data_IF_861698753701
#
_entry.id   IF_861698753701
#
_cell.length_a   1.000
_cell.length_b   1.000
_cell.length_c   1.000
_cell.angle_alpha   90.00
_cell.angle_beta   90.00
_cell.angle_gamma   90.00
#
_symmetry.space_group_name_H-M   'P 1'
#
loop_
_entity.id
_entity.type
_entity.pdbx_description
1 polymer ?
#
# COMPACT_ATOMS: atom_id res chain seq x y z
N UNK A 1 -6.08 -5.40 -12.00
CA UNK A 1 -5.39 -4.07 -10.99
C UNK A 1 -4.55 -4.17 -9.88
N UNK A 2 -3.62 -3.40 -9.68
CA UNK A 2 -2.92 -3.36 -9.16
C UNK A 2 -2.93 -2.79 -7.83
N UNK A 3 -2.72 -3.87 -6.60
CA UNK A 3 -2.96 -3.37 -5.24
C UNK A 3 -1.77 -3.28 -4.46
N UNK A 4 -1.15 -2.01 -3.76
CA UNK A 4 -0.40 -2.45 -2.72
C UNK A 4 -1.04 -2.38 -1.38
N UNK A 5 -0.63 -2.94 -0.69
CA UNK A 5 -0.77 -2.86 0.73
C UNK A 5 0.37 -3.10 1.87
N UNK A 6 0.62 -2.39 3.01
CA UNK A 6 1.57 -2.62 3.72
C UNK A 6 1.27 -4.19 4.86
N UNK A 7 2.44 -4.57 4.83
CA UNK A 7 2.37 -5.96 5.77
C UNK A 7 3.35 -6.06 6.22
N UNK A 8 3.10 -6.98 7.72
CA UNK A 8 3.74 -7.11 8.69
C UNK A 8 4.38 -8.73 8.08
N UNK A 9 5.75 -9.41 9.12
CA UNK A 9 6.37 -10.49 9.06
C UNK A 9 5.52 -11.78 8.55
N UNK A 10 4.31 -12.52 9.19
CA UNK A 10 3.52 -13.17 8.80
C UNK A 10 2.49 -12.90 7.95
N UNK A 11 2.74 -12.18 6.82
CA UNK A 11 2.01 -11.46 5.62
C UNK A 11 0.53 -10.84 6.26
N UNK A 12 0.10 -10.38 7.42
CA UNK A 12 -0.97 -10.24 7.68
C UNK A 12 -1.16 -8.45 7.36
N UNK A 13 -1.89 -8.02 7.43
CA UNK A 13 -2.60 -6.33 7.30
C UNK A 13 -1.45 -5.39 8.33
N UNK A 14 -0.48 -4.84 7.92
CA UNK A 14 -0.10 -4.18 8.80
C UNK A 14 -0.41 -2.80 9.24
N UNK A 15 -0.53 -1.77 9.90
CA UNK A 15 -1.09 -0.51 9.97
C UNK A 15 -0.85 0.68 9.27
N UNK A 16 0.51 1.03 9.30
CA UNK A 16 0.83 2.39 8.65
C UNK A 16 1.48 2.18 7.48
N UNK A 17 1.21 3.13 6.22
CA UNK A 17 2.04 2.76 4.77
C UNK A 17 3.21 3.65 5.12
N UNK A 18 3.37 4.85 5.87
CA UNK A 18 4.66 5.82 5.47
C UNK A 18 5.77 5.11 6.06
N UNK A 19 5.15 4.09 7.27
CA UNK A 19 6.56 3.24 8.11
C UNK A 19 6.31 1.48 7.63
N UNK A 20 5.75 1.66 6.53
CA UNK A 20 5.76 -0.14 6.51
C UNK A 20 7.29 -0.68 5.93
N UNK A 21 7.70 -1.88 6.59
CA UNK A 21 8.82 -2.48 6.08
C UNK A 21 8.56 -2.81 5.18
N UNK A 22 7.58 -3.79 4.71
CA UNK A 22 7.13 -4.49 3.76
C UNK A 22 5.84 -4.20 2.90
N UNK A 23 5.69 -4.19 1.29
CA UNK A 23 4.65 -4.06 0.57
C UNK A 23 4.21 -5.23 0.21
N UNK A 24 2.86 -5.98 0.11
CA UNK A 24 2.76 -7.01 -0.90
C UNK A 24 1.98 -6.40 -1.97
N UNK A 25 2.30 -6.27 -3.39
CA UNK A 25 1.55 -5.73 -4.26
C UNK A 25 0.67 -7.14 -5.08
N UNK A 26 -0.68 -6.89 -5.30
CA UNK A 26 -1.67 -7.90 -5.40
C UNK A 26 -1.44 -7.77 -7.29
N UNK A 27 -1.45 -8.19 -7.76
CA UNK A 27 -2.47 -8.66 -9.51
C UNK A 27 -3.66 -8.70 -9.15
N UNK A 28 -5.08 -7.78 -8.93
CA UNK A 28 -6.41 -9.09 -8.86
C UNK A 28 -6.75 -8.71 -10.33
N UNK A 29 -7.46 -9.94 -10.51
CA UNK A 29 -8.07 -10.19 -11.91
C UNK A 29 -9.10 -10.88 -11.81
N UNK A 30 -10.71 -10.27 -12.12
CA UNK A 30 -11.85 -11.37 -11.85
C UNK A 30 -12.37 -11.41 -10.58
N UNK A 31 -11.84 -10.48 -10.09
CA UNK A 31 -12.08 -10.69 -8.32
C UNK A 31 -11.36 -11.78 -7.40
N UNK A 32 -10.51 -12.00 -8.28
CA UNK A 32 -9.27 -12.90 -7.20
C UNK A 32 -7.18 -12.94 -7.21
N UNK A 33 -7.12 -12.66 -6.72
CA UNK A 33 -5.07 -12.23 -6.66
C UNK A 33 -4.79 -13.58 -7.43
N UNK A 34 -4.59 -13.01 -8.52
CA UNK A 34 -3.67 -13.96 -9.73
C UNK A 34 -2.05 -13.77 -9.35
N UNK A 35 -1.48 -12.21 -9.03
CA UNK A 35 -0.11 -12.49 -8.63
C UNK A 35 0.34 -11.83 -7.05
N UNK A 36 1.02 -12.14 -6.21
CA UNK A 36 1.74 -11.64 -4.97
C UNK A 36 2.83 -11.60 -4.78
N UNK A 37 3.66 -10.93 -4.90
CA UNK A 37 5.09 -10.07 -4.92
C UNK A 37 5.20 -9.52 -3.75
N UNK A 38 6.12 -9.44 -2.36
CA UNK A 38 6.44 -9.16 -1.18
C UNK A 38 8.14 -8.20 -1.59
N UNK A 39 7.31 -6.44 -1.12
CA UNK A 39 8.45 -6.18 -1.73
C UNK A 39 8.95 -5.42 0.33
N UNK A 40 10.55 -5.63 0.21
CA UNK A 40 10.79 -5.08 1.30
C UNK A 40 11.31 -3.49 0.85
N UNK A 41 10.57 -2.84 1.58
CA UNK A 41 11.09 -1.14 1.42
C UNK A 41 11.50 -0.81 2.61
N UNK A 42 11.67 -0.83 3.46
CA UNK A 42 12.34 -0.38 4.94
C UNK A 42 11.61 1.18 4.77
N UNK A 43 10.60 1.79 4.75
CA UNK A 43 10.78 2.80 5.03
C UNK A 43 10.56 3.52 6.15
N UNK A 44 9.96 2.30 7.40
CA UNK A 44 10.23 2.44 8.87
C UNK A 44 12.08 3.38 9.20
N UNK A 45 12.66 2.69 8.33
CA UNK A 45 14.11 3.39 8.86
C UNK A 45 14.47 4.39 8.27
N UNK A 46 14.09 4.11 6.89
CA UNK A 46 14.16 5.35 5.77
C UNK A 46 13.22 6.92 6.01
N UNK A 47 11.89 6.74 6.72
CA UNK A 47 11.26 7.93 6.82
C UNK A 47 11.96 9.02 7.88
N UNK A 48 12.47 8.30 9.13
CA UNK A 48 13.19 9.73 9.68
C UNK A 48 14.78 9.74 9.50
N UNK A 49 15.48 9.25 8.61
CA UNK A 49 16.89 9.38 8.16
C UNK A 49 17.15 10.53 7.21
N UNK A 50 15.91 10.84 6.39
CA UNK A 50 15.89 12.00 5.19
C UNK A 50 14.96 13.13 6.18
N UNK A 51 14.71 14.30 4.91
CA UNK A 51 13.58 15.29 4.76
C UNK A 51 12.42 14.84 4.56
N UNK A 52 11.58 15.15 5.18
CA UNK A 52 10.06 14.35 4.34
C UNK A 52 9.76 14.67 3.51
N UNK A 53 10.42 15.37 2.05
CA UNK A 53 10.04 15.53 1.14
C UNK A 53 10.52 14.61 -0.10
N UNK A 54 12.28 13.75 0.97
CA UNK A 54 13.32 12.55 0.40
C UNK A 54 12.33 11.49 0.40
N UNK A 55 11.40 11.51 1.62
CA UNK A 55 10.94 9.86 1.57
C UNK A 55 9.53 9.90 0.85
N UNK A 56 8.95 11.07 0.55
CA UNK A 56 7.44 11.14 -0.25
C UNK A 56 7.87 10.67 -1.54
N UNK A 57 9.66 10.99 -2.44
CA UNK A 57 9.46 10.95 -3.33
C UNK A 57 10.29 9.72 -3.63
N UNK A 58 10.59 8.57 -2.35
CA UNK A 58 10.60 7.03 -2.99
C UNK A 58 9.25 6.79 -3.02
N UNK A 59 8.40 6.88 -1.94
CA UNK A 59 7.07 6.13 -2.11
C UNK A 59 6.18 6.68 -3.38
N UNK A 60 6.33 7.85 -4.16
CA UNK A 60 6.02 7.59 -5.76
C UNK A 60 6.18 7.46 -6.37
N UNK A 61 7.76 6.49 -6.02
CA UNK A 61 9.07 6.23 -7.21
C UNK A 61 8.47 4.89 -6.91
N UNK A 62 8.29 4.23 -6.27
CA UNK A 62 7.82 2.72 -5.68
C UNK A 62 6.18 2.26 -6.73
N UNK A 63 5.60 3.47 -6.63
CA UNK A 63 4.08 3.44 -6.31
C UNK A 63 3.98 3.63 -8.15
N UNK A 64 4.82 4.04 -9.16
CA UNK A 64 4.92 4.16 -10.27
C UNK A 64 5.74 3.18 -11.37
N UNK A 65 6.66 2.45 -10.20
CA UNK A 65 7.47 1.32 -10.98
C UNK A 65 6.90 0.34 -10.98
N UNK A 66 5.69 0.17 -9.58
CA UNK A 66 4.67 -1.23 -9.37
C UNK A 66 3.55 -1.23 -10.72
N UNK A 67 3.39 0.45 -10.79
CA UNK A 67 2.10 0.57 -11.79
C UNK A 67 0.55 0.62 -10.66
N UNK A 68 0.74 1.14 -9.22
CA UNK A 68 0.29 0.85 -8.11
C UNK A 68 -1.10 1.56 -8.54
N UNK A 69 -2.35 0.87 -8.42
CA UNK A 69 -3.71 1.60 -9.02
C UNK A 69 -4.62 2.51 -7.58
N UNK A 70 -4.31 1.19 -6.83
CA UNK A 70 -4.95 1.73 -5.26
C UNK A 70 -3.98 0.98 -3.95
N UNK A 71 -4.25 1.61 -3.17
CA UNK A 71 -3.59 1.15 -2.00
C UNK A 71 -4.68 0.77 -0.81
N UNK A 72 -4.24 -0.31 -0.35
CA UNK A 72 -5.28 -0.91 0.93
C UNK A 72 -4.66 -0.66 1.76
N UNK A 73 -4.95 0.27 3.24
CA UNK A 73 -4.25 0.77 4.65
C UNK A 73 -5.09 0.82 5.68
N UNK A 74 -4.84 0.73 6.32
CA UNK A 74 -5.57 1.44 7.93
C UNK A 74 -5.15 2.33 8.81
N UNK A 75 -4.01 3.10 7.95
CA UNK A 75 -3.23 4.17 8.27
C UNK A 75 -2.39 5.08 7.38
N UNK A 76 -2.83 5.97 6.83
CA UNK A 76 -2.00 7.30 6.93
C UNK A 76 -1.99 7.84 7.04
N UNK A 77 -0.76 8.54 6.99
CA UNK A 77 -0.37 10.14 7.78
C UNK A 77 -0.61 11.35 6.63
N UNK A 78 -1.42 12.19 6.81
CA UNK A 78 -1.79 13.81 6.49
C UNK A 78 -1.20 14.14 5.21
N UNK A 79 0.59 14.02 4.89
CA UNK A 79 1.38 14.47 4.21
C UNK A 79 1.42 13.69 2.90
N UNK A 80 1.27 12.04 3.17
CA UNK A 80 0.98 11.16 2.24
C UNK A 80 0.09 10.97 1.82
N UNK A 81 -1.04 10.99 2.47
CA UNK A 81 -2.59 10.95 1.97
C UNK A 81 -3.26 12.04 0.57
N UNK A 82 -2.07 13.18 0.95
CA UNK A 82 -2.20 13.92 -0.07
C UNK A 82 -1.39 13.87 -1.16
N UNK A 83 -0.46 12.90 -0.96
CA UNK A 83 0.62 12.61 -1.76
C UNK A 83 -0.17 11.87 -2.88
N UNK A 84 -1.11 10.45 -1.95
CA UNK A 84 -1.27 9.58 -2.38
C UNK A 84 -2.67 10.44 -3.54
N UNK A 85 -3.28 10.96 -3.42
CA UNK A 85 -4.72 11.81 -3.46
C UNK A 85 -4.03 12.63 -5.16
N UNK A 86 -2.92 13.18 -4.87
CA UNK A 86 -2.38 13.95 -6.28
C UNK A 86 -1.76 13.31 -7.33
N UNK A 87 -1.24 12.06 -7.13
CA UNK A 87 -1.19 11.09 -7.96
C UNK A 87 -2.64 10.51 -8.50
N UNK A 88 -3.68 10.73 -7.77
CA UNK A 88 -5.17 9.87 -8.15
C UNK A 88 -5.25 8.32 -8.09
N UNK A 89 -4.19 8.19 -6.61
CA UNK A 89 -4.38 6.97 -6.09
C UNK A 89 -5.39 6.66 -5.15
N UNK A 90 -6.75 6.02 -5.37
CA UNK A 90 -7.44 5.92 -4.18
C UNK A 90 -6.54 4.90 -2.62
N UNK A 91 -7.20 5.43 -1.49
CA UNK A 91 -7.08 4.50 -0.19
C UNK A 91 -7.90 4.04 0.11
N UNK A 92 -8.12 2.54 0.58
CA UNK A 92 -9.05 1.99 0.57
C UNK A 92 -8.81 1.41 2.06
N UNK A 93 -9.84 1.33 2.70
CA UNK A 93 -9.39 0.33 4.30
C UNK A 93 -9.21 -1.01 4.20
N UNK A 94 -8.22 -1.18 4.78
CA UNK A 94 -7.92 -2.01 5.16
C UNK A 94 -8.82 -3.34 6.40
N UNK A 95 -8.74 -4.77 6.16
CA UNK A 95 -9.02 -5.14 7.30
C UNK A 95 -8.40 -6.14 7.56
N UNK A 96 -8.36 -6.60 9.43
CA UNK A 96 -7.86 -7.21 10.07
C UNK A 96 -7.57 -8.52 9.45
N UNK A 97 -6.31 -9.11 9.48
CA UNK A 97 -6.11 -10.37 8.77
C UNK A 97 -4.89 -10.50 7.75
N UNK A 98 -5.26 -11.45 7.05
CA UNK A 98 -4.50 -11.43 6.07
C UNK A 98 -4.34 -10.78 4.92
N UNK A 99 -3.53 -9.94 4.62
CA UNK A 99 -3.49 -8.69 3.56
C UNK A 99 -3.76 -9.13 2.02
N UNK A 100 -3.67 -10.14 1.51
CA UNK A 100 -4.41 -10.36 0.23
C UNK A 100 -6.27 -10.74 0.69
N UNK A 101 -6.56 -11.07 1.47
CA UNK A 101 -8.07 -11.13 2.13
C UNK A 101 -8.45 -9.88 2.51
N UNK A 102 -7.89 -8.99 2.93
CA UNK A 102 -7.99 -7.91 3.12
C UNK A 102 -7.82 -6.80 1.46
N UNK A 103 -7.08 -7.30 0.94
CA UNK A 103 -6.98 -6.37 -0.83
C UNK A 103 -8.95 -7.14 -1.05
N UNK A 104 -8.76 -8.17 -1.15
CA UNK A 104 -10.03 -8.74 -1.65
C UNK A 104 -11.74 -8.34 -1.10
N UNK A 105 -11.34 -8.07 0.28
CA UNK A 105 -12.87 -7.42 0.76
C UNK A 105 -12.23 -6.14 0.77
N UNK A 106 -11.52 -5.04 0.75
CA UNK A 106 -11.60 -3.48 0.22
C UNK A 106 -12.02 -3.26 -1.19
N UNK A 107 -11.83 -4.12 -2.00
CA UNK A 107 -12.24 -3.99 -3.53
C UNK A 107 -13.63 -4.28 -3.94
N UNK A 108 -13.97 -5.50 -3.08
CA UNK A 108 -15.46 -5.92 -3.09
C UNK A 108 -16.57 -4.59 -2.57
N UNK A 109 -16.20 -4.00 -1.76
CA UNK A 109 -16.62 -2.78 -0.76
C UNK A 109 -16.97 -1.35 -1.80
N UNK A 110 -15.51 -1.57 -2.89
CA UNK A 110 -15.50 -0.74 -3.65
C UNK A 110 -16.12 -0.26 -4.85
N UNK A 111 -17.15 -1.00 -5.28
CA UNK A 111 -17.35 -1.03 -6.59
C UNK A 111 -18.81 -0.16 -6.23
N UNK A 112 -18.36 1.03 -7.29
CA UNK A 112 -19.50 2.28 -7.73
C UNK A 112 -19.28 2.22 -8.55
#
# INVERSE_FOLDING_TARGET
MIIATPIDPEGRSAHSWGKAQWIGVADVRDGSVADWTVHEVRWDESHDAGTHGSHHARVVRFLKEQQIEAVVVDHVGDGMARTLHTMGIPTLQSSPGYAQASVLAALRGHHL
#
